data_IF_507871761011
#
_entry.id   IF_507871761011
#
_cell.length_a   1.000
_cell.length_b   1.000
_cell.length_c   1.000
_cell.angle_alpha   90.00
_cell.angle_beta   90.00
_cell.angle_gamma   90.00
#
_symmetry.space_group_name_H-M   'P 1'
#
loop_
_entity.id
_entity.type
_entity.pdbx_description
1 polymer ?
#
# COMPACT_ATOMS: atom_id res chain seq x y z
N UNK A 1 -10.28 -14.88 -7.46
CA UNK A 1 -10.04 -14.34 -6.41
C UNK A 1 -10.04 -12.85 -6.98
N UNK A 2 -10.94 -11.62 -6.43
CA UNK A 2 -10.55 -10.14 -6.86
C UNK A 2 -10.99 -9.41 -6.13
N UNK A 3 -10.03 -8.01 -6.16
CA UNK A 3 -10.20 -6.70 -5.08
C UNK A 3 -9.96 -6.07 -5.95
N UNK A 4 -10.50 -4.30 -5.79
CA UNK A 4 -10.29 -3.07 -6.30
C UNK A 4 -9.62 -2.83 -5.21
N UNK A 5 -9.00 -2.12 -5.59
CA UNK A 5 -8.25 -0.64 -4.34
C UNK A 5 -8.28 0.39 -5.14
N UNK A 6 -7.79 1.25 -4.18
CA UNK A 6 -7.44 3.14 -4.24
C UNK A 6 -5.84 2.77 -3.85
N UNK A 7 -4.91 2.22 -4.03
CA UNK A 7 -3.49 1.85 -3.62
C UNK A 7 -3.11 2.03 -5.09
N UNK A 8 -1.48 1.87 -5.12
CA UNK A 8 -0.54 1.86 -6.26
C UNK A 8 0.50 0.54 -6.54
N UNK A 9 0.09 -0.71 -6.12
CA UNK A 9 0.75 -1.94 -5.91
C UNK A 9 -0.65 -3.04 -6.08
N UNK A 10 -0.41 -3.76 -7.34
CA UNK A 10 -1.20 -4.74 -7.02
C UNK A 10 -0.39 -6.18 -7.46
N UNK A 11 0.96 -5.93 -6.76
CA UNK A 11 2.10 -7.40 -7.07
C UNK A 11 1.46 -8.45 -6.79
N UNK A 12 1.93 -10.16 -7.35
CA UNK A 12 1.49 -11.41 -6.37
C UNK A 12 0.92 -11.72 -5.53
N UNK A 13 0.25 -12.08 -4.66
CA UNK A 13 0.26 -12.29 -3.01
C UNK A 13 0.48 -10.98 -2.07
N UNK A 14 0.53 -9.81 -2.54
CA UNK A 14 1.22 -8.58 -2.03
C UNK A 14 0.07 -7.92 -0.83
N UNK A 15 -1.04 -7.75 -1.46
CA UNK A 15 -2.19 -7.04 -0.58
C UNK A 15 -2.51 -8.23 0.92
N UNK A 16 -2.57 -10.35 0.37
CA UNK A 16 -3.34 -11.16 1.33
C UNK A 16 -1.98 -12.80 1.81
N UNK A 17 -1.42 -12.20 0.60
CA UNK A 17 -0.06 -13.25 0.82
C UNK A 17 -1.15 -14.67 -0.15
N UNK A 18 -2.39 -14.33 -1.56
CA UNK A 18 -2.67 -15.15 -1.84
C UNK A 18 -2.40 -15.12 -3.40
N UNK A 19 -1.39 -15.52 -4.15
CA UNK A 19 -1.47 -15.20 -5.19
C UNK A 19 -2.19 -15.65 -6.31
N UNK A 20 -3.79 -16.07 -6.25
CA UNK A 20 -4.64 -15.91 -7.15
C UNK A 20 -5.59 -14.60 -6.82
N UNK A 21 -5.04 -13.93 -5.87
CA UNK A 21 -5.84 -12.63 -5.82
C UNK A 21 -5.34 -11.61 -7.31
N UNK A 22 -6.25 -10.84 -7.81
CA UNK A 22 -6.27 -10.52 -9.09
C UNK A 22 -6.70 -9.56 -8.19
N UNK A 23 -5.65 -8.04 -8.28
CA UNK A 23 -5.87 -7.09 -7.64
C UNK A 23 -5.74 -5.54 -8.72
N UNK A 24 -7.13 -4.90 -8.87
CA UNK A 24 -7.12 -3.83 -9.96
C UNK A 24 -6.76 -2.47 -9.04
N UNK A 25 -5.90 -1.81 -9.40
CA UNK A 25 -6.03 -0.63 -8.82
C UNK A 25 -6.52 0.55 -9.64
N UNK A 26 -7.46 1.64 -9.20
CA UNK A 26 -8.26 3.09 -9.87
C UNK A 26 -8.33 3.98 -8.48
N UNK A 27 -9.16 5.05 -8.95
CA UNK A 27 -9.38 5.35 -7.70
C UNK A 27 -10.63 5.27 -7.03
N UNK A 28 -10.21 6.19 -5.68
CA UNK A 28 -10.97 5.90 -4.54
C UNK A 28 -12.84 5.80 -4.96
N UNK A 29 -13.34 6.54 -5.80
CA UNK A 29 -14.76 6.53 -6.64
C UNK A 29 -15.20 5.17 -6.90
N UNK A 30 -13.97 4.88 -7.88
CA UNK A 30 -14.46 3.82 -8.63
C UNK A 30 -14.57 2.75 -7.57
N UNK A 31 -13.85 2.24 -6.54
CA UNK A 31 -13.47 1.28 -5.80
C UNK A 31 -15.15 1.55 -5.07
N UNK A 32 -15.10 3.05 -4.91
CA UNK A 32 -16.52 2.89 -3.92
C UNK A 32 -18.01 2.26 -4.96
N UNK A 33 -18.05 2.62 -6.14
CA UNK A 33 -18.74 2.50 -6.59
C UNK A 33 -19.01 1.00 -7.22
N UNK A 34 -17.93 0.16 -7.45
CA UNK A 34 -17.64 -1.18 -7.74
C UNK A 34 -17.92 -1.80 -6.56
N UNK A 35 -17.65 -1.16 -5.21
CA UNK A 35 -17.84 -2.36 -3.96
C UNK A 35 -19.70 -1.78 -3.91
N UNK A 36 -20.01 -1.19 -4.19
CA UNK A 36 -21.88 -1.00 -3.96
C UNK A 36 -22.35 -2.23 -4.70
N UNK A 37 -22.18 -1.86 -6.26
CA UNK A 37 -22.41 -3.08 -7.46
C UNK A 37 -21.70 -4.59 -7.56
N UNK A 38 -20.85 -4.83 -6.19
CA UNK A 38 -20.71 -6.47 -6.14
C UNK A 38 -19.98 -6.73 -7.77
N UNK A 39 -19.68 -6.28 -8.74
CA UNK A 39 -19.00 -6.35 -9.89
C UNK A 39 -17.87 -5.97 -10.86
N UNK A 40 -17.39 -6.33 -11.53
CA UNK A 40 -16.53 -5.38 -12.18
C UNK A 40 -16.78 -5.38 -13.49
N UNK A 41 -18.00 -5.82 -14.18
CA UNK A 41 -18.00 -5.34 -15.21
C UNK A 41 -19.60 -4.31 -15.22
N UNK A 42 -19.99 -3.57 -13.77
CA UNK A 42 -20.19 -2.51 -13.86
C UNK A 42 -19.61 -1.15 -14.30
N UNK A 43 -20.00 -0.39 -15.37
CA UNK A 43 -19.59 1.08 -15.61
C UNK A 43 -20.53 2.07 -14.66
N UNK A 44 -20.24 2.93 -14.23
CA UNK A 44 -20.55 3.77 -13.45
C UNK A 44 -21.31 4.57 -14.25
N UNK A 45 -21.01 5.15 -15.00
CA UNK A 45 -21.18 6.57 -16.46
C UNK A 45 -22.72 6.01 -17.41
N UNK A 46 -22.39 4.77 -16.92
CA UNK A 46 -23.36 3.90 -17.86
C UNK A 46 -24.88 3.01 -17.74
N UNK A 47 -24.54 2.48 -16.54
CA UNK A 47 -24.97 1.20 -15.91
C UNK A 47 -26.06 1.56 -14.51
N UNK A 48 -27.32 0.84 -14.67
CA UNK A 48 -27.84 1.01 -13.39
C UNK A 48 -27.91 -0.12 -12.16
N UNK A 49 -28.09 0.71 -10.89
CA UNK A 49 -28.45 -0.47 -9.97
C UNK A 49 -30.05 -0.88 -9.56
N UNK A 50 -30.21 -1.29 -8.56
CA UNK A 50 -32.07 -1.71 -8.24
C UNK A 50 -31.72 -1.08 -6.41
N UNK A 51 -32.65 -0.48 -6.46
CA UNK A 51 -33.24 -0.20 -5.41
C UNK A 51 -33.86 -1.15 -4.31
N UNK A 52 -33.57 -0.83 -2.92
CA UNK A 52 -34.42 -1.68 -2.23
C UNK A 52 -36.24 -1.77 -2.56
N UNK A 53 -36.49 -0.39 -3.02
CA UNK A 53 -37.61 -0.41 -3.93
C UNK A 53 -38.31 -0.55 -4.84
N UNK A 54 -36.99 -1.32 -5.60
CA UNK A 54 -37.43 -1.76 -6.92
C UNK A 54 -37.35 -1.31 -8.40
N UNK A 55 -37.05 0.36 -7.97
CA UNK A 55 -36.66 1.35 -9.13
C UNK A 55 -35.42 0.97 -9.43
N UNK A 56 -34.52 1.41 -10.17
CA UNK A 56 -33.84 1.44 -11.10
C UNK A 56 -33.15 2.91 -11.23
N UNK A 57 -32.27 2.96 -10.45
CA UNK A 57 -31.17 4.26 -10.75
C UNK A 57 -29.57 4.19 -11.31
N UNK A 58 -29.28 5.44 -11.42
CA UNK A 58 -27.88 5.49 -12.07
C UNK A 58 -26.95 6.33 -10.43
N UNK A 59 -25.51 6.16 -10.98
CA UNK A 59 -24.67 6.84 -10.16
C UNK A 59 -24.73 8.08 -10.63
N UNK A 60 -25.01 9.22 -10.45
CA UNK A 60 -24.30 10.13 -10.33
C UNK A 60 -22.96 10.53 -10.58
N UNK A 61 -22.24 11.64 -11.17
CA UNK A 61 -20.88 11.61 -10.93
C UNK A 61 -20.90 12.46 -9.57
N UNK A 62 -19.78 12.20 -9.04
CA UNK A 62 -19.42 12.54 -7.71
C UNK A 62 -19.29 13.72 -7.78
N UNK A 63 -19.14 14.67 -6.83
CA UNK A 63 -19.24 15.74 -6.74
C UNK A 63 -18.98 16.14 -5.38
N UNK A 64 -17.42 16.84 -4.86
CA UNK A 64 -16.80 16.98 -3.79
C UNK A 64 -16.01 18.23 -3.61
N UNK A 65 -16.15 18.68 -2.59
CA UNK A 65 -15.70 20.22 -2.19
C UNK A 65 -14.12 20.11 -1.94
N UNK A 66 -13.09 20.46 -2.87
CA UNK A 66 -11.80 20.26 -3.35
C UNK A 66 -10.64 20.35 -1.65
N UNK A 67 -11.32 20.82 -0.54
CA UNK A 67 -10.52 21.25 0.26
C UNK A 67 -12.23 21.89 1.60
N UNK A 68 -11.76 21.83 2.34
CA UNK A 68 -13.26 22.34 3.37
C UNK A 68 -13.11 23.76 2.99
N UNK A 69 -14.08 23.98 3.42
CA UNK A 69 -14.76 25.45 3.46
C UNK A 69 -14.61 26.33 4.02
N UNK A 70 -14.42 25.88 5.96
CA UNK A 70 -13.65 25.93 6.44
C UNK A 70 -12.30 25.65 7.00
N UNK A 71 -11.60 25.57 8.12
CA UNK A 71 -10.11 25.37 8.19
C UNK A 71 -10.10 23.70 8.47
N UNK A 72 -9.32 23.23 8.51
CA UNK A 72 -8.79 22.29 8.92
C UNK A 72 -8.93 21.63 10.12
N UNK A 73 -9.41 20.89 10.38
CA UNK A 73 -10.31 20.39 11.76
C UNK A 73 -8.04 19.57 12.27
N UNK A 74 -7.63 20.12 13.27
CA UNK A 74 -5.93 19.70 13.71
C UNK A 74 -6.55 18.18 14.00
N UNK A 75 -7.78 17.34 14.40
CA UNK A 75 -7.73 16.56 15.54
C UNK A 75 -6.98 15.86 16.20
N UNK A 76 -6.31 14.80 16.19
CA UNK A 76 -5.71 14.47 17.46
C UNK A 76 -4.13 15.04 16.99
N UNK A 77 -3.24 15.63 18.39
CA UNK A 77 -2.09 15.50 18.50
C UNK A 77 -1.19 14.67 18.30
N UNK A 78 -0.32 13.96 17.33
CA UNK A 78 0.32 12.66 17.34
C UNK A 78 1.65 13.26 16.80
N UNK A 79 1.96 14.57 16.86
CA UNK A 79 3.67 15.26 16.08
C UNK A 79 4.48 15.13 17.44
N UNK A 80 5.44 14.72 17.68
CA UNK A 80 6.63 14.45 18.82
C UNK A 80 7.82 15.17 17.85
N UNK A 81 8.03 16.46 18.70
CA UNK A 81 9.14 17.02 18.45
C UNK A 81 10.41 16.14 19.11
N UNK A 82 11.58 15.85 18.08
CA UNK A 82 12.76 16.20 18.91
C UNK A 82 12.91 17.09 19.87
N UNK A 83 13.55 16.45 21.25
CA UNK A 83 14.05 17.52 21.84
C UNK A 83 14.92 18.79 21.30
N UNK A 84 15.11 19.62 22.18
CA UNK A 84 16.11 20.81 21.53
C UNK A 84 17.15 20.91 21.56
N UNK A 85 17.23 19.93 22.95
CA UNK A 85 18.64 19.44 23.30
C UNK A 85 18.71 17.87 23.70
N UNK A 86 19.76 16.80 22.55
CA UNK A 86 19.57 15.53 22.53
C UNK A 86 21.09 15.17 23.53
N UNK A 87 21.97 15.58 23.95
CA UNK A 87 23.19 15.33 24.81
C UNK A 87 22.66 14.26 25.68
N UNK A 88 23.07 13.05 25.92
CA UNK A 88 22.67 12.72 26.86
C UNK A 88 21.48 11.17 26.28
N UNK A 89 21.10 11.48 25.04
CA UNK A 89 19.80 10.73 24.68
C UNK A 89 20.61 9.12 23.64
N UNK A 90 20.11 7.98 24.70
CA UNK A 90 20.85 6.89 24.54
C UNK A 90 20.01 5.87 23.44
N UNK A 91 20.31 5.27 22.50
CA UNK A 91 19.21 4.19 21.82
C UNK A 91 19.90 3.35 22.03
N UNK A 92 19.81 2.51 22.56
CA UNK A 92 19.74 0.76 22.93
C UNK A 92 19.31 -0.15 22.48
N UNK A 93 19.54 -1.12 21.55
CA UNK A 93 19.26 -1.97 21.06
C UNK A 93 19.82 -3.30 21.84
N UNK A 94 18.55 -4.47 22.39
CA UNK A 94 19.01 -5.51 23.06
C UNK A 94 19.52 -6.40 22.35
N UNK A 95 20.59 -6.87 22.47
CA UNK A 95 21.42 -8.10 22.19
C UNK A 95 20.99 -9.35 21.60
N UNK A 96 19.73 -9.55 22.06
CA UNK A 96 18.64 -10.70 22.05
C UNK A 96 17.15 -10.39 21.75
N UNK A 97 17.30 -9.24 21.19
CA UNK A 97 16.10 -8.50 20.27
C UNK A 97 15.79 -9.52 18.97
N UNK A 98 14.73 -9.85 18.67
CA UNK A 98 14.23 -10.98 17.62
C UNK A 98 13.33 -9.67 17.01
N UNK A 99 13.42 -8.37 16.60
CA UNK A 99 12.81 -6.91 16.00
C UNK A 99 14.20 -5.93 15.47
N UNK A 100 14.83 -5.53 16.37
CA UNK A 100 15.75 -5.10 16.28
C UNK A 100 17.06 -5.30 16.25
N UNK A 101 17.95 -5.26 15.55
CA UNK A 101 19.36 -5.93 15.10
C UNK A 101 20.34 -4.69 14.86
N UNK A 102 21.64 -4.03 15.44
CA UNK A 102 22.62 -3.38 14.90
C UNK A 102 23.38 -4.56 13.69
N UNK A 103 23.59 -3.55 12.41
CA UNK A 103 24.31 -4.02 11.37
C UNK A 103 25.44 -4.13 11.42
N UNK A 104 25.95 -5.26 11.15
CA UNK A 104 27.52 -5.62 11.14
C UNK A 104 27.93 -5.02 9.61
N UNK A 105 29.58 -4.48 9.63
CA UNK A 105 29.97 -4.25 8.54
C UNK A 105 29.84 -5.41 7.59
N UNK A 106 30.02 -4.98 6.43
CA UNK A 106 30.27 -5.93 5.56
C UNK A 106 31.86 -6.23 5.54
N UNK A 107 32.27 -7.32 5.04
CA UNK A 107 33.79 -7.38 4.63
C UNK A 107 34.45 -6.86 3.96
N UNK A 108 35.33 -5.95 4.24
CA UNK A 108 36.02 -4.89 2.94
C UNK A 108 36.29 -6.31 1.93
N UNK A 109 36.05 -5.57 0.42
CA UNK A 109 36.56 -6.32 -0.74
C UNK A 109 37.92 -6.47 -0.52
N UNK A 110 38.78 -7.78 -0.87
CA UNK A 110 39.63 -8.29 -0.88
C UNK A 110 41.15 -7.75 -1.84
N UNK A 111 40.45 -7.05 -2.69
CA UNK A 111 41.58 -6.57 -3.65
C UNK A 111 41.59 -7.86 -5.34
N UNK A 112 40.91 -8.87 -4.55
CA UNK A 112 40.80 -9.84 -5.91
C UNK A 112 39.62 -10.13 -6.70
N UNK A 113 40.09 -11.08 -8.19
CA UNK A 113 38.73 -11.03 -8.82
C UNK A 113 37.80 -12.16 -8.18
N UNK A 114 37.07 -12.03 -8.39
CA UNK A 114 35.76 -13.00 -7.98
C UNK A 114 35.40 -14.25 -9.20
N UNK A 115 36.75 -15.31 -8.71
CA UNK A 115 36.72 -16.44 -9.52
C UNK A 115 35.52 -17.69 -9.12
N UNK A 116 35.24 -18.56 -9.78
CA UNK A 116 34.03 -19.58 -9.67
C UNK A 116 33.04 -19.21 -8.56
N UNK A 117 32.74 -18.37 -9.02
CA UNK A 117 31.59 -17.94 -8.25
C UNK A 117 30.49 -19.41 -8.88
N UNK A 118 29.46 -19.60 -7.74
CA UNK A 118 28.46 -20.51 -8.06
C UNK A 118 27.20 -19.73 -8.50
N UNK A 119 26.42 -20.05 -9.19
CA UNK A 119 25.05 -19.79 -9.55
C UNK A 119 23.97 -20.33 -8.63
N UNK A 120 23.83 -19.25 -7.69
CA UNK A 120 23.02 -19.26 -6.58
C UNK A 120 21.34 -19.35 -6.99
N UNK A 121 21.03 -18.53 -8.07
CA UNK A 121 19.94 -18.74 -8.55
C UNK A 121 19.75 -17.78 -9.81
N UNK A 122 19.29 -18.36 -11.11
CA UNK A 122 18.68 -17.79 -12.52
C UNK A 122 17.34 -17.30 -12.42
N UNK A 123 17.19 -16.27 -12.69
CA UNK A 123 16.10 -15.67 -12.40
C UNK A 123 15.27 -15.59 -13.49
N UNK A 124 14.11 -15.90 -14.20
CA UNK A 124 13.08 -15.91 -14.79
C UNK A 124 12.16 -14.46 -14.98
N UNK A 125 12.18 -13.62 -15.51
CA UNK A 125 11.13 -12.67 -15.91
C UNK A 125 10.60 -11.50 -14.69
N UNK A 126 9.58 -11.08 -14.06
CA UNK A 126 9.93 -10.09 -13.14
C UNK A 126 10.21 -10.73 -11.30
N UNK A 127 11.00 -9.63 -10.93
CA UNK A 127 11.32 -10.09 -9.20
C UNK A 127 11.73 -9.16 -8.74
N UNK A 128 10.29 -8.98 -8.38
CA UNK A 128 10.37 -7.42 -7.23
C UNK A 128 9.56 -7.62 -6.00
#
# INVERSE_FOLDING_TARGET
NTIVTSYNRNFTGRNDANPETHAFVTSPEIVTALAIAGTLKFNPETDFLTGKDGKKFKLEAPDADELPRAEFDPGQDTYQHPPKDSSGQRVDVSPTSQRLQLLEPFDKWDGKDLEDLQILIKVKGKCT
#
